data_IF_571042908117
#
_entry.id   IF_571042908117
#
_cell.length_a   1.000
_cell.length_b   1.000
_cell.length_c   1.000
_cell.angle_alpha   90.00
_cell.angle_beta   90.00
_cell.angle_gamma   90.00
#
_symmetry.space_group_name_H-M   'P 1'
#
loop_
_entity.id
_entity.type
_entity.pdbx_description
1 polymer ?
#
# COMPACT_ATOMS: atom_id res chain seq x y z
N UNK A 1 -26.38 -75.87 -10.31
CA UNK A 1 -25.24 -75.27 -9.46
C UNK A 1 -23.81 -74.55 -9.26
N UNK A 2 -24.13 -73.73 -10.34
CA UNK A 2 -22.64 -73.24 -10.84
C UNK A 2 -23.27 -71.54 -11.16
N UNK A 3 -24.30 -71.39 -11.20
CA UNK A 3 -24.50 -69.71 -11.87
C UNK A 3 -24.86 -68.78 -11.08
N UNK A 4 -24.64 -69.00 -9.40
CA UNK A 4 -24.96 -68.17 -8.02
C UNK A 4 -23.03 -67.61 -7.89
N UNK A 5 -22.17 -68.66 -8.33
CA UNK A 5 -20.61 -68.62 -8.16
C UNK A 5 -20.28 -67.26 -9.51
N UNK A 6 -20.59 -67.99 -10.55
CA UNK A 6 -20.24 -66.70 -11.74
C UNK A 6 -20.58 -65.54 -11.82
N UNK A 7 -22.33 -65.27 -10.98
CA UNK A 7 -22.66 -63.99 -10.51
C UNK A 7 -22.22 -63.35 -9.61
N UNK A 8 -21.27 -63.85 -8.26
CA UNK A 8 -21.10 -63.27 -7.01
C UNK A 8 -19.52 -62.69 -7.70
N UNK A 9 -18.87 -63.62 -8.84
CA UNK A 9 -17.72 -63.35 -9.29
C UNK A 9 -17.81 -61.76 -9.89
N UNK A 10 -18.62 -61.84 -10.81
CA UNK A 10 -18.81 -60.46 -11.29
C UNK A 10 -19.46 -59.20 -10.85
N UNK A 11 -19.53 -59.31 -9.52
CA UNK A 11 -20.71 -58.64 -9.13
C UNK A 11 -19.08 -57.94 -8.30
N UNK A 12 -18.39 -59.08 -7.77
CA UNK A 12 -17.05 -58.60 -7.07
C UNK A 12 -16.27 -58.09 -7.65
N UNK A 13 -16.06 -58.15 -9.58
CA UNK A 13 -15.10 -57.84 -10.23
C UNK A 13 -15.66 -55.90 -10.64
N UNK A 14 -17.17 -55.73 -10.97
CA UNK A 14 -17.42 -54.68 -11.04
C UNK A 14 -17.10 -53.77 -9.90
N UNK A 15 -17.13 -54.23 -8.18
CA UNK A 15 -16.83 -53.55 -7.25
C UNK A 15 -15.64 -52.96 -7.26
N UNK A 16 -14.83 -54.14 -7.28
CA UNK A 16 -12.87 -53.08 -7.46
C UNK A 16 -13.04 -52.72 -8.56
N UNK A 17 -12.88 -52.63 -9.63
CA UNK A 17 -13.54 -51.36 -10.81
C UNK A 17 -13.96 -50.26 -10.42
N UNK A 18 -15.13 -50.49 -10.30
CA UNK A 18 -16.05 -49.04 -9.10
C UNK A 18 -14.53 -48.39 -8.32
N UNK A 19 -14.31 -49.23 -7.06
CA UNK A 19 -13.29 -48.97 -6.30
C UNK A 19 -11.78 -48.21 -6.98
N UNK A 20 -11.59 -48.79 -7.67
CA UNK A 20 -10.05 -48.38 -8.21
C UNK A 20 -10.30 -46.60 -9.50
N UNK A 21 -11.30 -47.09 -9.94
CA UNK A 21 -11.92 -45.61 -10.69
C UNK A 21 -12.58 -44.81 -9.66
N UNK A 22 -13.03 -44.75 -8.22
CA UNK A 22 -13.05 -43.80 -7.40
C UNK A 22 -11.77 -43.72 -7.05
N UNK A 23 -11.09 -44.55 -6.77
CA UNK A 23 -9.23 -43.68 -6.48
C UNK A 23 -8.77 -43.08 -7.55
N UNK A 24 -8.76 -43.21 -8.43
CA UNK A 24 -8.38 -42.32 -9.41
C UNK A 24 -8.43 -41.03 -9.76
N UNK A 25 -10.29 -41.13 -9.81
CA UNK A 25 -11.25 -39.74 -9.75
C UNK A 25 -10.35 -39.11 -8.45
N UNK A 26 -10.23 -39.66 -7.16
CA UNK A 26 -9.91 -39.12 -6.02
C UNK A 26 -8.44 -38.11 -6.45
N UNK A 27 -7.23 -39.17 -6.62
CA UNK A 27 -6.07 -38.73 -6.76
C UNK A 27 -6.34 -37.42 -8.03
N UNK A 28 -7.13 -37.63 -9.09
CA UNK A 28 -7.14 -36.62 -10.01
C UNK A 28 -7.84 -35.51 -9.43
N UNK A 29 -8.54 -35.63 -8.86
CA UNK A 29 -9.21 -34.31 -8.05
C UNK A 29 -8.26 -33.64 -6.90
N UNK A 30 -7.56 -34.50 -6.21
CA UNK A 30 -6.81 -33.89 -5.41
C UNK A 30 -5.38 -32.93 -5.81
N UNK A 31 -4.78 -33.47 -7.07
CA UNK A 31 -3.84 -32.90 -7.73
C UNK A 31 -4.36 -31.98 -8.01
N UNK A 32 -5.59 -31.58 -9.05
CA UNK A 32 -6.21 -30.19 -9.72
C UNK A 32 -6.35 -29.42 -8.35
N UNK A 33 -6.96 -29.72 -7.22
CA UNK A 33 -7.38 -28.89 -5.98
C UNK A 33 -6.12 -28.66 -5.76
N UNK A 34 -4.40 -29.50 -5.64
CA UNK A 34 -2.90 -28.48 -5.24
C UNK A 34 -3.11 -27.41 -6.05
N UNK A 35 -3.03 -27.91 -7.49
CA UNK A 35 -2.53 -27.58 -8.09
C UNK A 35 -3.50 -25.54 -8.17
N UNK A 36 -4.52 -25.63 -8.00
CA UNK A 36 -5.68 -24.70 -7.85
C UNK A 36 -4.98 -23.79 -6.61
N UNK A 37 -4.94 -24.41 -5.45
CA UNK A 37 -4.71 -23.71 -4.90
C UNK A 37 -3.15 -22.54 -4.35
N UNK A 38 -2.06 -23.69 -4.83
CA UNK A 38 -0.89 -23.21 -5.68
C UNK A 38 -0.64 -22.05 -6.45
N UNK A 39 -2.38 -22.21 -7.46
CA UNK A 39 -1.94 -20.74 -8.46
C UNK A 39 -2.63 -19.77 -7.56
N UNK A 40 -3.62 -19.54 -6.58
CA UNK A 40 -4.36 -19.00 -5.93
C UNK A 40 -3.05 -18.25 -4.73
N UNK A 41 -2.47 -18.93 -3.83
CA UNK A 41 -1.44 -18.72 -3.44
C UNK A 41 -0.57 -17.30 -4.08
N UNK A 42 0.01 -17.78 -5.00
CA UNK A 42 0.89 -17.36 -6.38
C UNK A 42 0.50 -16.03 -6.75
N UNK A 43 -0.71 -15.95 -6.88
CA UNK A 43 -1.74 -14.80 -7.42
C UNK A 43 -1.72 -13.92 -5.87
N UNK A 44 -2.37 -14.58 -4.79
CA UNK A 44 -2.10 -13.56 -3.48
C UNK A 44 -0.86 -12.59 -3.41
N UNK A 45 -0.06 -13.94 -3.11
CA UNK A 45 1.32 -13.25 -2.95
C UNK A 45 2.15 -12.52 -3.63
N UNK A 46 1.44 -12.27 -5.02
CA UNK A 46 1.83 -11.51 -5.96
C UNK A 46 1.40 -10.11 -5.64
N UNK A 47 0.29 -10.21 -5.54
CA UNK A 47 -0.81 -9.04 -5.02
C UNK A 47 -0.25 -8.47 -3.96
N UNK A 48 0.14 -8.89 -2.53
CA UNK A 48 0.56 -8.45 -1.80
C UNK A 48 2.14 -8.22 -1.72
N UNK A 49 2.80 -8.12 -2.50
CA UNK A 49 4.25 -7.84 -3.15
C UNK A 49 4.09 -6.41 -3.93
N UNK A 50 2.92 -6.76 -4.97
CA UNK A 50 2.87 -5.33 -5.10
C UNK A 50 2.36 -4.40 -4.78
N UNK A 51 1.20 -4.47 -3.62
CA UNK A 51 0.62 -3.60 -2.68
C UNK A 51 1.65 -3.01 -2.07
N UNK A 52 2.95 -3.75 -0.90
CA UNK A 52 4.06 -3.42 -0.18
C UNK A 52 4.71 -2.49 -0.79
N UNK A 53 5.34 -2.81 -2.61
CA UNK A 53 5.97 -1.88 -3.18
C UNK A 53 5.42 -0.39 -3.16
N UNK A 54 4.02 -0.97 -3.73
CA UNK A 54 3.49 0.91 -3.98
C UNK A 54 3.12 1.57 -2.26
N UNK A 55 3.07 0.92 -1.15
CA UNK A 55 3.10 1.42 -0.17
C UNK A 55 4.59 1.84 0.30
N UNK A 56 5.50 1.32 -0.01
CA UNK A 56 7.18 2.08 0.33
C UNK A 56 7.29 3.19 -0.44
N UNK A 57 6.90 2.89 -2.04
CA UNK A 57 6.93 4.30 -3.06
C UNK A 57 6.34 5.50 -2.04
N UNK A 58 4.95 5.19 -1.51
CA UNK A 58 4.31 6.19 -1.15
C UNK A 58 4.58 6.77 0.27
N UNK A 59 5.64 6.07 0.82
CA UNK A 59 6.47 6.47 2.26
C UNK A 59 7.16 7.20 1.71
N UNK A 60 8.18 7.03 0.89
CA UNK A 60 9.40 7.55 0.54
C UNK A 60 8.82 9.17 0.13
N UNK A 61 8.02 9.01 -0.90
CA UNK A 61 7.64 10.32 -1.47
C UNK A 61 7.32 11.16 -0.44
N UNK A 62 6.04 10.31 0.26
CA UNK A 62 5.90 11.70 1.33
C UNK A 62 6.92 12.21 2.49
N UNK A 63 7.60 11.52 2.59
CA UNK A 63 8.98 11.34 3.50
C UNK A 63 10.10 12.34 2.48
N UNK A 64 10.46 12.27 1.60
CA UNK A 64 10.90 13.74 0.73
C UNK A 64 10.00 14.74 0.76
N UNK A 65 8.55 15.08 0.60
CA UNK A 65 8.37 16.03 0.43
C UNK A 65 8.54 16.91 2.13
N UNK A 66 8.05 16.11 3.10
CA UNK A 66 8.19 15.95 4.61
C UNK A 66 9.52 17.35 4.72
N UNK A 67 10.65 16.49 4.25
CA UNK A 67 11.96 16.57 4.91
C UNK A 67 12.09 18.04 3.64
N UNK A 68 11.33 18.25 2.41
CA UNK A 68 11.39 20.00 2.33
C UNK A 68 10.66 20.80 1.88
N UNK A 69 9.70 20.29 3.09
CA UNK A 69 8.80 21.20 3.83
C UNK A 69 10.02 21.50 5.24
N UNK A 70 10.17 21.04 5.67
CA UNK A 70 11.31 21.49 6.87
C UNK A 70 12.02 21.85 6.61
N UNK A 71 13.14 22.01 5.56
CA UNK A 71 14.07 22.55 4.73
C UNK A 71 13.79 24.15 4.58
N UNK A 72 12.67 24.22 4.21
CA UNK A 72 11.59 25.59 3.89
C UNK A 72 11.56 26.49 5.03
N UNK A 73 11.05 25.91 6.19
CA UNK A 73 10.92 26.64 7.35
C UNK A 73 11.82 26.48 8.41
N UNK A 74 13.12 26.01 8.29
CA UNK A 74 14.13 25.91 9.29
C UNK A 74 14.45 27.43 9.75
N UNK A 75 14.76 28.61 8.81
CA UNK A 75 14.74 29.59 9.32
C UNK A 75 13.71 30.47 10.21
N UNK A 76 12.67 29.37 10.49
CA UNK A 76 11.54 30.21 11.52
C UNK A 76 11.56 29.76 12.55
N UNK A 77 12.35 30.63 13.69
CA UNK A 77 12.28 29.95 14.93
C UNK A 77 11.56 29.54 15.33
N UNK A 78 10.03 30.37 15.35
CA UNK A 78 9.04 30.25 16.14
C UNK A 78 8.57 29.08 16.17
N UNK A 79 8.13 28.27 14.97
CA UNK A 79 7.51 27.30 14.00
C UNK A 79 8.12 26.28 14.42
N UNK A 80 7.84 25.33 15.46
CA UNK A 80 8.42 24.02 15.67
C UNK A 80 8.45 23.16 14.51
N UNK A 81 9.08 22.49 13.97
CA UNK A 81 9.09 21.13 12.71
C UNK A 81 7.56 20.30 13.62
N UNK A 82 6.71 19.74 12.46
CA UNK A 82 5.76 19.09 13.40
C UNK A 82 6.27 17.53 13.58
N UNK A 83 5.74 16.62 13.68
CA UNK A 83 5.83 15.37 13.22
C UNK A 83 6.17 14.69 12.27
N UNK A 84 6.94 13.72 12.04
CA UNK A 84 7.15 13.18 10.47
C UNK A 84 5.52 12.59 9.90
N UNK A 85 5.37 12.36 8.59
CA UNK A 85 4.17 11.58 8.48
C UNK A 85 3.65 10.49 8.47
N UNK A 86 2.74 10.16 9.70
CA UNK A 86 2.16 8.52 9.70
C UNK A 86 1.15 8.25 8.37
N UNK A 87 1.31 7.33 8.43
CA UNK A 87 -0.14 6.72 8.26
C UNK A 87 -1.51 7.23 8.57
N UNK A 88 -2.22 7.55 7.75
CA UNK A 88 -3.68 7.73 8.00
C UNK A 88 -4.75 6.28 7.75
N UNK A 89 -5.17 5.83 8.81
CA UNK A 89 -6.13 4.71 8.97
C UNK A 89 -7.04 4.74 8.03
N UNK A 90 -7.77 5.97 7.89
CA UNK A 90 -8.93 6.13 7.22
C UNK A 90 -9.08 6.39 5.76
N UNK A 91 -7.69 6.41 5.01
CA UNK A 91 -7.40 6.45 3.91
C UNK A 91 -7.50 5.72 2.97
N UNK A 92 -8.33 6.15 1.70
CA UNK A 92 -8.59 5.09 0.76
C UNK A 92 -7.91 4.28 -0.05
N UNK A 93 -7.29 3.79 0.05
CA UNK A 93 -6.21 3.16 -1.03
C UNK A 93 -6.08 3.72 -2.38
N UNK A 94 -7.40 3.60 -2.89
CA UNK A 94 -7.73 3.88 -4.19
C UNK A 94 -7.16 5.51 -4.57
N UNK A 95 -7.28 6.14 -3.92
CA UNK A 95 -7.23 7.73 -3.78
C UNK A 95 -6.17 7.76 -3.52
N UNK A 96 -4.82 7.04 -3.67
CA UNK A 96 -3.25 7.42 -3.40
C UNK A 96 -2.64 8.39 -4.57
N UNK A 97 -3.38 8.11 -5.64
CA UNK A 97 -2.65 9.10 -6.61
C UNK A 97 -2.99 10.61 -6.59
N UNK A 98 -3.96 10.88 -6.21
CA UNK A 98 -4.82 11.89 -6.09
C UNK A 98 -4.40 12.32 -4.80
N UNK A 99 -3.94 11.85 -3.64
CA UNK A 99 -3.25 12.50 -2.26
C UNK A 99 -2.05 12.94 -2.80
N UNK A 100 -1.37 11.92 -3.60
CA UNK A 100 -0.10 12.38 -4.03
C UNK A 100 -0.12 13.84 -4.86
N UNK A 101 -1.10 14.08 -5.75
CA UNK A 101 -1.20 15.46 -6.52
C UNK A 101 -1.27 16.14 -5.47
N UNK A 102 -2.10 16.51 -4.25
CA UNK A 102 -2.52 17.43 -3.98
C UNK A 102 -1.32 17.88 -3.13
N UNK A 103 -0.24 16.82 -2.68
CA UNK A 103 0.88 17.66 -2.08
C UNK A 103 1.42 18.66 -2.95
N UNK A 104 1.97 18.71 -3.95
CA UNK A 104 2.13 19.59 -4.68
C UNK A 104 1.82 21.30 -4.57
N UNK A 105 1.00 21.55 -5.09
CA UNK A 105 0.16 22.38 -4.69
C UNK A 105 0.43 22.96 -3.15
N UNK A 106 -0.04 22.13 -2.27
CA UNK A 106 -0.08 22.67 -0.53
C UNK A 106 1.48 22.57 -0.43
N UNK A 107 2.48 22.48 -1.02
CA UNK A 107 3.65 22.87 -0.98
C UNK A 107 4.47 24.17 -1.36
N UNK A 108 3.76 24.16 -2.67
CA UNK A 108 3.79 25.86 -3.22
C UNK A 108 3.21 26.48 -2.58
N UNK A 109 1.91 26.54 -2.12
CA UNK A 109 1.69 27.18 -0.65
C UNK A 109 2.41 27.65 0.38
N UNK A 110 3.18 26.55 0.97
CA UNK A 110 3.61 26.79 2.09
C UNK A 110 4.80 27.38 1.70
N UNK A 111 5.96 27.17 0.62
CA UNK A 111 6.75 28.34 0.08
C UNK A 111 6.23 29.63 -0.22
N UNK A 112 5.17 29.92 -0.28
CA UNK A 112 5.03 31.46 -0.67
C UNK A 112 4.34 31.98 0.45
N UNK A 113 4.18 31.29 1.72
CA UNK A 113 4.04 31.44 2.43
C UNK A 113 5.27 31.91 3.38
N UNK A 114 6.33 31.52 3.46
CA UNK A 114 6.95 31.52 4.20
C UNK A 114 7.74 33.16 3.37
N UNK A 115 8.07 32.67 2.00
CA UNK A 115 8.67 34.04 1.60
C UNK A 115 7.77 35.24 1.55
N UNK A 116 6.86 35.16 1.93
CA UNK A 116 5.72 36.43 2.41
C UNK A 116 6.00 37.33 3.86
N UNK A 117 6.58 36.18 4.12
CA UNK A 117 7.15 36.27 5.60
C UNK A 117 8.33 37.03 5.52
N UNK A 118 9.03 36.69 5.24
CA UNK A 118 10.22 36.90 4.67
C UNK A 118 10.10 38.42 4.49
N UNK A 119 9.72 38.80 3.48
CA UNK A 119 9.47 40.30 3.04
C UNK A 119 8.86 40.81 3.91
N UNK A 120 7.97 40.76 4.86
CA UNK A 120 7.54 41.54 5.82
C UNK A 120 8.19 41.52 7.24
N UNK A 121 9.17 40.71 7.56
CA UNK A 121 10.06 41.47 8.02
C UNK A 121 11.09 42.01 7.82
N UNK A 122 11.49 42.66 6.43
CA UNK A 122 12.49 42.90 5.83
C UNK A 122 11.73 44.34 5.72
N UNK A 123 10.84 44.31 5.57
CA UNK A 123 10.19 45.71 5.66
C UNK A 123 9.75 46.51 7.20
N UNK A 124 9.60 45.50 8.12
CA UNK A 124 9.72 46.15 8.66
C UNK A 124 10.51 46.21 10.39
N UNK A 125 11.83 45.60 9.54
CA UNK A 125 12.87 46.25 9.92
C UNK A 125 13.46 47.44 9.15
N UNK A 126 13.39 47.58 8.13
CA UNK A 126 13.57 49.22 7.37
C UNK A 126 12.73 50.19 7.76
N UNK A 127 11.56 50.06 8.57
CA UNK A 127 10.94 51.12 9.04
C UNK A 127 11.63 51.28 10.14
N UNK A 128 11.84 50.08 11.48
CA UNK A 128 12.17 50.17 12.51
C UNK A 128 13.94 51.69 12.26
N UNK A 129 14.57 50.83 11.23
CA UNK A 129 16.08 51.91 11.24
C UNK A 129 15.73 53.22 11.01
N UNK A 130 14.16 53.59 10.07
CA UNK A 130 14.22 55.09 9.77
C UNK A 130 13.42 56.02 10.91
N UNK A 131 13.43 55.47 12.09
CA UNK A 131 12.94 56.03 13.68
C UNK A 131 13.87 57.05 14.01
N UNK A 132 13.19 57.73 14.07
CA UNK A 132 14.55 58.88 14.76
C UNK A 132 14.75 58.85 16.44
N UNK A 133 15.85 58.85 16.96
CA UNK A 133 16.13 57.88 18.49
C UNK A 133 14.62 59.25 19.46
N UNK A 134 14.34 58.69 20.23
CA UNK A 134 12.82 59.30 20.81
C UNK A 134 14.30 60.43 21.91
N UNK A 135 13.22 61.78 21.92
CA UNK A 135 14.26 62.74 22.83
C UNK A 135 13.79 62.43 23.78
#
# INVERSE_FOLDING_TARGET
MTDDGATAAMRYKEIIALSRGSADNLRAWELRRAESIEAEIEEASNAIAVATEREERAAERATRWWKMALHNIQGLTWLPPGDHPRPVPTARAAYLERYLEEVKPSYQELVQAVLSLGWRAKRAAAKRGEQPPPV
#
